data_IF_601274124031
#
_entry.id   IF_601274124031
#
_cell.length_a   1.000
_cell.length_b   1.000
_cell.length_c   1.000
_cell.angle_alpha   90.00
_cell.angle_beta   90.00
_cell.angle_gamma   90.00
#
_symmetry.space_group_name_H-M   'P 1'
#
loop_
_entity.id
_entity.type
_entity.pdbx_description
1 polymer ?
#
# COMPACT_ATOMS: atom_id res chain seq x y z
N UNK A 1 34.21 30.56 31.09
CA UNK A 1 34.30 29.37 30.62
C UNK A 1 34.24 28.98 29.09
N UNK A 2 35.40 27.99 28.95
CA UNK A 2 35.65 28.44 26.97
C UNK A 2 35.03 26.67 27.04
N UNK A 3 34.37 26.75 25.69
CA UNK A 3 33.16 25.22 25.53
C UNK A 3 34.29 24.82 24.69
N UNK A 4 34.74 23.50 24.80
CA UNK A 4 35.55 23.08 23.97
C UNK A 4 35.05 22.79 22.87
N UNK A 5 35.58 23.55 21.53
CA UNK A 5 34.94 22.86 20.19
C UNK A 5 35.47 21.38 19.91
N UNK A 6 34.46 20.52 19.89
CA UNK A 6 34.82 19.28 19.52
C UNK A 6 34.69 19.26 18.17
N UNK A 7 35.92 19.78 17.51
CA UNK A 7 35.94 19.02 16.00
C UNK A 7 36.01 17.64 15.74
N UNK A 8 35.01 17.74 15.06
CA UNK A 8 34.94 16.17 14.36
C UNK A 8 35.68 16.24 12.90
N UNK A 9 36.81 15.27 13.29
CA UNK A 9 37.71 15.49 11.99
C UNK A 9 36.57 14.50 11.16
N UNK A 10 36.28 15.33 10.27
CA UNK A 10 35.56 14.87 8.75
C UNK A 10 36.92 14.39 8.01
N UNK A 11 37.67 12.84 7.49
CA UNK A 11 38.19 12.89 6.83
C UNK A 11 37.50 13.12 5.23
N UNK A 12 37.98 13.86 4.41
CA UNK A 12 37.45 14.39 3.03
C UNK A 12 37.63 13.21 2.35
N UNK A 13 36.41 13.06 2.30
CA UNK A 13 35.82 11.74 0.96
C UNK A 13 34.70 11.36 0.93
N UNK A 14 34.43 12.10 -0.39
CA UNK A 14 33.07 12.41 -1.23
C UNK A 14 32.05 12.61 -0.10
N UNK A 15 32.18 13.43 0.25
CA UNK A 15 30.15 14.62 0.21
C UNK A 15 29.22 14.39 0.97
N UNK A 16 29.77 13.82 2.34
CA UNK A 16 29.63 14.22 3.61
C UNK A 16 29.11 14.89 4.01
N UNK A 17 27.80 16.38 4.04
CA UNK A 17 27.66 17.48 4.40
C UNK A 17 26.98 16.95 6.38
N UNK A 18 27.69 17.12 6.93
CA UNK A 18 27.13 17.15 8.78
C UNK A 18 26.57 18.41 9.40
N UNK A 19 25.64 18.15 9.02
CA UNK A 19 24.45 19.76 9.56
C UNK A 19 24.46 19.14 11.26
N UNK A 20 25.00 19.68 12.03
CA UNK A 20 24.56 19.56 13.59
C UNK A 20 23.51 21.25 13.93
N UNK A 21 22.47 20.27 14.69
CA UNK A 21 21.23 21.25 15.38
C UNK A 21 21.21 21.58 16.84
N UNK A 22 21.27 22.72 16.59
CA UNK A 22 21.52 23.21 18.96
C UNK A 22 20.06 22.40 19.15
N UNK A 23 19.59 21.70 19.77
CA UNK A 23 18.55 21.87 20.35
C UNK A 23 18.58 21.27 22.05
N UNK A 24 18.34 22.33 22.57
CA UNK A 24 18.13 22.31 23.85
C UNK A 24 19.30 22.51 24.66
N UNK A 25 20.91 23.16 24.12
CA UNK A 25 21.95 23.51 24.38
C UNK A 25 22.91 21.94 24.04
N UNK A 26 22.22 20.81 23.86
CA UNK A 26 23.22 20.00 23.00
C UNK A 26 23.07 19.79 21.57
N UNK A 27 24.39 19.75 20.74
CA UNK A 27 24.72 19.61 19.59
C UNK A 27 23.99 18.06 18.85
N UNK A 28 23.16 18.08 18.14
CA UNK A 28 22.87 16.89 17.17
C UNK A 28 22.84 17.05 16.25
N UNK A 29 23.82 15.90 15.94
CA UNK A 29 24.00 15.61 14.34
C UNK A 29 23.33 14.99 13.25
N UNK A 30 22.96 15.84 12.60
CA UNK A 30 22.02 15.03 11.38
C UNK A 30 22.44 14.73 10.64
N UNK A 31 22.95 13.17 10.60
CA UNK A 31 23.27 12.95 9.73
C UNK A 31 22.01 12.21 8.32
N UNK A 32 22.28 13.18 7.32
CA UNK A 32 21.54 12.88 5.93
C UNK A 32 22.11 11.83 5.10
N UNK A 33 22.53 10.74 5.15
CA UNK A 33 22.38 9.75 4.22
C UNK A 33 21.85 10.04 2.63
N UNK A 34 22.62 10.38 2.17
CA UNK A 34 23.07 10.81 0.67
C UNK A 34 23.65 9.79 -0.31
N UNK A 35 22.80 9.16 -0.90
CA UNK A 35 23.77 8.32 -2.24
C UNK A 35 25.13 8.90 -2.95
N UNK A 36 25.15 8.31 -4.02
CA UNK A 36 26.70 8.46 -4.79
C UNK A 36 25.41 9.80 -6.22
N UNK A 37 24.22 9.92 -5.95
CA UNK A 37 23.75 10.53 -7.33
C UNK A 37 23.42 11.99 -6.37
N UNK A 38 23.31 11.96 -5.02
CA UNK A 38 23.37 13.53 -3.95
C UNK A 38 21.40 13.08 -3.80
N UNK A 39 21.15 12.44 -3.75
CA UNK A 39 19.93 12.23 -2.94
C UNK A 39 19.83 11.85 -1.73
N UNK A 40 18.90 12.36 -1.10
CA UNK A 40 18.58 12.67 0.57
C UNK A 40 18.14 11.01 0.49
N UNK A 41 18.19 10.11 1.43
CA UNK A 41 17.52 8.74 1.15
C UNK A 41 16.78 9.33 2.71
N UNK A 42 15.86 9.60 2.57
CA UNK A 42 14.82 9.83 3.28
C UNK A 42 13.65 9.70 3.35
N UNK A 43 13.20 9.68 1.56
CA UNK A 43 11.97 9.62 1.52
C UNK A 43 12.01 7.59 1.65
N UNK A 44 11.17 7.12 1.73
CA UNK A 44 10.67 5.70 2.06
C UNK A 44 10.21 5.52 0.45
N UNK A 45 10.61 4.56 0.31
CA UNK A 45 10.48 3.62 -0.94
C UNK A 45 8.69 3.55 -1.27
N UNK A 46 8.14 4.16 -2.13
CA UNK A 46 6.27 4.11 -2.37
C UNK A 46 6.25 3.85 -3.58
N UNK A 47 5.53 3.05 -3.60
CA UNK A 47 4.53 2.16 -4.34
C UNK A 47 3.37 2.30 -4.40
N UNK A 48 2.61 1.99 -6.16
CA UNK A 48 1.24 1.86 -6.13
C UNK A 48 0.89 1.01 -6.90
N UNK A 49 -0.53 0.07 -5.92
CA UNK A 49 -0.63 -1.34 -6.49
C UNK A 49 -2.28 -1.21 -7.20
N UNK A 50 -2.27 -1.04 -8.52
CA UNK A 50 -3.42 -0.93 -9.43
C UNK A 50 -3.74 -2.29 -9.82
N UNK A 51 -5.34 -2.69 -9.64
CA UNK A 51 -5.61 -4.17 -9.73
C UNK A 51 -6.66 -4.08 -11.20
N UNK A 52 -7.07 -4.91 -12.05
CA UNK A 52 -7.67 -5.50 -13.15
C UNK A 52 -9.09 -4.95 -12.48
N UNK A 53 -9.91 -4.54 -12.65
CA UNK A 53 -11.39 -4.44 -12.84
C UNK A 53 -12.25 -5.99 -12.61
N UNK A 54 -12.98 -5.86 -12.10
CA UNK A 54 -13.83 -7.37 -11.66
C UNK A 54 -14.93 -7.02 -11.35
N UNK A 55 -15.58 -8.27 -11.20
CA UNK A 55 -16.97 -8.42 -11.00
C UNK A 55 -17.51 -8.29 -9.61
N UNK A 56 -18.17 -7.58 -9.00
CA UNK A 56 -18.30 -8.11 -7.19
C UNK A 56 -18.85 -9.44 -7.08
N UNK A 57 -19.08 -10.12 -6.15
CA UNK A 57 -19.80 -11.48 -5.91
C UNK A 57 -19.41 -11.37 -4.52
N UNK A 58 -20.61 -12.17 -3.73
CA UNK A 58 -20.43 -12.62 -2.37
C UNK A 58 -19.30 -13.59 -2.03
N UNK A 59 -18.60 -13.55 -0.69
CA UNK A 59 -17.25 -13.74 -0.07
C UNK A 59 -16.34 -13.66 -0.79
N UNK A 60 -15.90 -13.07 -2.16
CA UNK A 60 -14.74 -12.82 -3.01
C UNK A 60 -13.97 -12.67 -2.38
N UNK A 61 -12.32 -13.35 -3.02
CA UNK A 61 -11.43 -12.49 -2.18
C UNK A 61 -10.69 -11.59 -3.69
N UNK A 62 -10.03 -10.77 -3.27
CA UNK A 62 -10.07 -9.28 -4.18
C UNK A 62 -8.32 -9.22 -3.92
N UNK A 63 -7.92 -9.20 -3.24
CA UNK A 63 -6.18 -8.56 -2.93
C UNK A 63 -5.82 -9.37 -2.02
N UNK A 64 -4.77 -10.04 -1.66
CA UNK A 64 -3.47 -10.25 -0.77
C UNK A 64 -2.44 -9.79 -1.17
N UNK A 65 -1.78 -8.76 -0.07
CA UNK A 65 -0.51 -8.50 -0.45
C UNK A 65 -0.12 -8.57 1.06
N UNK A 66 1.75 -9.39 1.15
CA UNK A 66 2.43 -10.07 1.55
C UNK A 66 3.83 -9.64 1.51
N UNK A 67 4.24 -9.61 3.19
CA UNK A 67 5.92 -8.99 3.38
C UNK A 67 6.26 -10.90 3.91
N UNK A 68 6.74 -11.14 3.02
CA UNK A 68 7.39 -12.66 3.19
C UNK A 68 8.55 -12.36 3.96
N UNK A 69 9.47 -13.73 5.43
CA UNK A 69 10.04 -13.79 5.86
C UNK A 69 11.38 -13.70 5.13
N UNK A 70 12.21 -12.64 5.70
CA UNK A 70 13.57 -12.51 5.25
C UNK A 70 13.62 -11.23 4.33
N UNK A 71 12.45 -10.39 3.90
CA UNK A 71 12.54 -9.44 2.86
C UNK A 71 13.31 -8.24 3.87
N UNK A 72 13.38 -8.13 4.62
CA UNK A 72 14.25 -7.21 5.76
C UNK A 72 13.99 -5.79 5.52
N UNK A 73 12.49 -5.77 4.96
CA UNK A 73 11.48 -4.60 5.42
C UNK A 73 10.01 -4.35 6.18
N UNK A 74 9.41 -3.23 5.83
CA UNK A 74 7.92 -2.87 6.91
C UNK A 74 7.44 -2.01 5.93
N UNK A 75 6.05 -2.71 6.19
CA UNK A 75 5.34 -2.31 4.70
C UNK A 75 4.33 -1.61 5.98
N UNK A 76 4.13 -0.30 5.26
CA UNK A 76 3.21 0.66 5.45
C UNK A 76 1.88 0.62 4.73
N UNK A 77 0.70 0.24 4.37
CA UNK A 77 -0.19 1.04 3.77
C UNK A 77 -0.80 2.46 4.49
N UNK A 78 -0.55 3.39 3.36
CA UNK A 78 -1.20 4.44 3.23
C UNK A 78 -2.06 4.55 2.60
N UNK A 79 -3.08 3.74 2.19
CA UNK A 79 -4.59 3.72 1.61
C UNK A 79 -4.52 2.65 0.78
N UNK A 80 -6.08 2.18 0.78
CA UNK A 80 -6.73 1.65 -0.42
C UNK A 80 -7.91 1.67 -0.66
N UNK A 81 -7.52 2.33 -1.61
CA UNK A 81 -9.30 2.30 -2.15
C UNK A 81 -10.21 1.70 -3.77
N UNK A 82 -11.38 1.31 -3.14
CA UNK A 82 -12.02 1.07 -3.69
C UNK A 82 -12.59 2.18 -4.55
N UNK A 83 -12.68 1.58 -6.04
CA UNK A 83 -13.22 1.80 -7.45
C UNK A 83 -14.20 1.26 -7.88
N UNK A 84 -15.51 2.39 -7.88
CA UNK A 84 -16.38 1.85 -9.15
C UNK A 84 -15.83 1.58 -10.46
N UNK A 85 -16.54 0.79 -10.84
CA UNK A 85 -16.15 0.44 -12.20
C UNK A 85 -16.67 -0.17 -13.23
N UNK A 86 -17.66 0.14 -13.16
CA UNK A 86 -19.31 -0.55 -14.07
C UNK A 86 -19.26 0.49 -15.14
N UNK A 87 -19.32 0.39 -16.63
CA UNK A 87 -19.17 1.39 -17.78
C UNK A 87 -21.01 0.94 -17.69
N UNK A 88 -21.53 0.43 -17.08
CA UNK A 88 -23.56 -0.37 -17.68
C UNK A 88 -24.29 0.74 -16.22
N UNK A 89 -25.72 0.73 -16.41
CA UNK A 89 -26.29 1.55 -15.66
C UNK A 89 -26.41 -0.30 -14.51
N UNK A 90 -26.14 -0.29 -13.63
CA UNK A 90 -27.09 -1.12 -12.49
C UNK A 90 -28.55 -0.52 -11.58
N UNK A 91 -29.30 -1.52 -11.80
CA UNK A 91 -30.39 -1.17 -10.98
C UNK A 91 -30.30 -2.18 -9.87
N UNK A 92 -30.94 -1.19 -8.90
CA UNK A 92 -31.09 -2.23 -7.44
C UNK A 92 -29.69 -2.39 -7.11
N UNK A 93 -28.44 -1.58 -7.20
CA UNK A 93 -27.02 -2.50 -6.76
C UNK A 93 -26.90 -1.48 -5.69
N UNK A 94 -26.78 -2.13 -4.32
CA UNK A 94 -26.95 -1.58 -2.74
C UNK A 94 -25.28 -1.58 -2.68
N UNK A 95 -25.32 -1.33 -1.29
CA UNK A 95 -23.44 -1.05 -0.94
C UNK A 95 -22.96 -2.13 -0.57
N UNK A 96 -21.91 -2.13 -1.33
CA UNK A 96 -21.11 -3.44 -1.18
C UNK A 96 -20.02 -3.63 0.06
N UNK A 97 -19.96 -4.24 0.86
CA UNK A 97 -19.35 -4.65 2.18
C UNK A 97 -18.12 -5.32 1.49
N UNK A 98 -16.83 -4.37 2.47
CA UNK A 98 -15.87 -5.13 2.06
C UNK A 98 -14.70 -5.08 3.31
N UNK A 99 -14.63 -6.23 3.78
CA UNK A 99 -13.68 -6.55 5.16
C UNK A 99 -12.45 -6.64 4.89
N UNK A 100 -11.61 -6.19 5.35
CA UNK A 100 -10.19 -6.35 5.48
C UNK A 100 -9.47 -6.93 6.88
N UNK A 101 -8.94 -7.80 6.38
CA UNK A 101 -8.28 -8.81 7.11
C UNK A 101 -6.57 -8.62 7.22
N UNK A 102 -6.29 -9.03 8.94
CA UNK A 102 -4.69 -9.17 8.84
C UNK A 102 -4.14 -10.53 8.38
N UNK A 103 -3.01 -11.48 7.80
CA UNK A 103 -3.21 -12.56 7.02
C UNK A 103 -1.59 -12.66 8.24
N UNK A 104 -1.39 -14.21 8.32
CA UNK A 104 -0.06 -14.94 8.40
C UNK A 104 0.48 -15.68 7.79
N UNK A 105 -0.43 -16.03 6.81
CA UNK A 105 0.37 -16.53 5.78
C UNK A 105 -0.33 -15.81 3.81
N UNK A 106 0.66 -16.10 3.01
CA UNK A 106 0.16 -15.28 1.52
C UNK A 106 -1.08 -16.91 1.33
N UNK A 107 -2.20 -16.21 0.30
CA UNK A 107 -3.30 -16.72 -0.26
C UNK A 107 -2.04 -17.55 -1.23
N UNK A 108 -3.20 -18.39 -1.59
CA UNK A 108 -2.61 -19.66 -2.83
C UNK A 108 -3.57 -19.15 -3.95
N UNK A 109 -3.23 -19.42 -5.43
CA UNK A 109 -4.03 -19.31 -6.79
C UNK A 109 -3.96 -17.58 -6.94
N UNK A 110 -4.94 -17.16 -8.04
CA UNK A 110 -4.75 -15.91 -8.09
C UNK A 110 -4.04 -15.84 -9.36
N UNK A 111 -3.75 -14.43 -9.46
CA UNK A 111 -2.91 -13.58 -11.07
C UNK A 111 -1.58 -13.04 -9.51
N UNK A 112 -0.11 -13.05 -9.93
CA UNK A 112 0.52 -12.17 -8.75
C UNK A 112 0.51 -11.06 -9.87
N UNK A 113 0.88 -9.74 -9.14
CA UNK A 113 1.13 -8.89 -9.68
C UNK A 113 2.24 -8.67 -10.39
N UNK A 114 2.43 -7.73 -12.03
CA UNK A 114 3.44 -7.62 -12.25
C UNK A 114 4.02 -6.14 -11.76
N UNK A 115 5.12 -6.06 -12.03
CA UNK A 115 6.07 -5.22 -11.51
C UNK A 115 6.32 -4.29 -12.55
N UNK A 116 6.29 -2.70 -12.70
CA UNK A 116 6.78 -1.50 -13.73
C UNK A 116 5.92 -2.26 -15.05
N UNK A 117 4.91 -2.99 -15.18
CA UNK A 117 4.22 -3.35 -16.83
C UNK A 117 3.90 -2.27 -17.77
N UNK A 118 4.27 -2.15 -18.84
CA UNK A 118 3.67 -1.33 -19.38
C UNK A 118 2.68 -1.62 -20.38
N UNK A 119 2.35 -2.51 -19.47
CA UNK A 119 0.75 -2.73 -20.10
C UNK A 119 -0.72 -2.40 -18.89
N UNK A 120 -1.09 -1.50 -19.52
CA UNK A 120 -2.17 -0.88 -17.97
C UNK A 120 -3.15 -2.10 -17.24
N UNK A 121 -4.02 -2.86 -17.84
CA UNK A 121 -4.53 -4.25 -17.63
C UNK A 121 -4.11 -5.42 -17.53
N UNK A 122 -2.93 -5.30 -16.24
CA UNK A 122 -2.30 -7.16 -16.63
C UNK A 122 -3.32 -7.28 -15.98
N UNK A 123 -3.41 -9.16 -15.69
CA UNK A 123 -4.26 -9.96 -15.55
C UNK A 123 -4.15 -9.81 -13.79
N UNK A 124 -2.98 -9.71 -13.38
CA UNK A 124 -2.37 -9.43 -11.59
C UNK A 124 -2.61 -8.30 -11.39
N UNK A 125 -2.90 -7.07 -11.97
CA UNK A 125 -2.68 -5.85 -11.87
C UNK A 125 -1.22 -5.88 -11.92
N UNK A 126 -0.85 -4.15 -11.58
CA UNK A 126 0.56 -3.55 -11.44
C UNK A 126 1.18 -3.02 -10.03
N UNK A 127 2.58 -3.17 -9.95
CA UNK A 127 2.78 -2.55 -9.12
C UNK A 127 3.83 -1.26 -10.13
N UNK A 128 4.07 -0.40 -9.18
CA UNK A 128 4.53 0.81 -10.10
C UNK A 128 5.24 1.71 -8.34
N UNK A 129 6.42 1.83 -8.74
CA UNK A 129 7.37 2.64 -7.74
C UNK A 129 6.90 4.36 -8.37
N UNK A 130 6.88 4.93 -6.89
CA UNK A 130 6.47 6.55 -7.17
C UNK A 130 7.93 7.26 -7.88
N UNK A 131 8.92 6.49 -7.12
CA UNK A 131 10.47 6.82 -7.71
C UNK A 131 10.64 6.13 -8.69
N UNK A 132 11.17 6.38 -10.47
CA UNK A 132 11.10 5.93 -11.33
C UNK A 132 12.84 5.24 -11.20
N UNK A 133 13.74 5.76 -10.20
CA UNK A 133 15.07 5.10 -10.14
C UNK A 133 14.50 3.60 -9.29
N UNK A 134 13.72 3.18 -8.42
CA UNK A 134 13.65 2.12 -7.97
C UNK A 134 13.20 0.56 -8.70
N UNK A 135 14.49 0.00 -9.18
CA UNK A 135 14.60 -0.68 -10.59
C UNK A 135 13.69 -1.92 -9.99
N UNK A 136 13.43 -2.33 -8.76
CA UNK A 136 13.03 -3.99 -8.77
C UNK A 136 11.99 -3.71 -7.23
N UNK A 137 10.94 -4.36 -7.35
CA UNK A 137 10.43 -4.92 -5.71
C UNK A 137 10.97 -5.33 -5.11
N UNK A 138 11.20 -4.94 -3.78
CA UNK A 138 12.32 -5.98 -3.17
C UNK A 138 11.46 -7.39 -2.67
N UNK A 139 12.70 -8.22 -2.79
CA UNK A 139 12.16 -9.17 -2.69
C UNK A 139 11.55 -9.79 -1.50
N UNK A 140 10.46 -10.71 -1.60
CA UNK A 140 9.71 -10.87 -0.48
C UNK A 140 8.13 -10.14 -0.20
N UNK A 141 8.55 -9.01 -1.16
CA UNK A 141 6.80 -8.25 -1.24
C UNK A 141 5.98 -9.07 -2.18
N UNK A 142 4.76 -9.47 -2.09
CA UNK A 142 4.04 -10.07 -3.10
C UNK A 142 2.68 -9.17 -3.30
N UNK A 143 2.03 -9.32 -4.17
CA UNK A 143 0.71 -9.00 -4.30
C UNK A 143 -0.55 -10.00 -4.97
N UNK A 144 -1.06 -10.30 -4.61
CA UNK A 144 -2.08 -11.73 -5.59
C UNK A 144 -3.62 -10.29 -5.84
N UNK A 145 -3.76 -10.68 -7.30
CA UNK A 145 -5.27 -10.77 -7.09
C UNK A 145 -6.33 -11.62 -7.78
N UNK A 146 -7.29 -11.77 -6.74
CA UNK A 146 -8.11 -12.79 -6.52
C UNK A 146 -7.53 -14.57 -6.21
N UNK A 147 -6.95 -14.22 -5.29
CA UNK A 147 -6.43 -15.02 -4.94
C UNK A 147 -7.76 -16.35 -4.64
N UNK A 148 -7.53 -17.45 -5.11
CA UNK A 148 -8.51 -18.49 -5.08
C UNK A 148 -8.65 -19.60 -3.59
N UNK A 149 -7.48 -19.97 -3.01
CA UNK A 149 -7.17 -20.45 -1.31
C UNK A 149 -6.98 -18.73 -0.66
N UNK A 150 -7.48 -18.97 0.45
CA UNK A 150 -7.68 -18.36 1.52
C UNK A 150 -6.19 -18.22 2.07
N UNK A 151 -5.55 -16.46 2.21
CA UNK A 151 -4.31 -16.88 3.41
C UNK A 151 -4.77 -16.65 4.47
N UNK A 152 -3.93 -17.46 5.42
CA UNK A 152 -4.53 -17.65 6.73
C UNK A 152 -4.88 -16.45 7.30
N UNK A 153 -5.99 -15.94 7.86
CA UNK A 153 -6.68 -15.30 8.20
C UNK A 153 -6.09 -15.32 9.98
N UNK A 154 -5.31 -14.00 10.34
CA UNK A 154 -4.93 -14.19 11.70
C UNK A 154 -5.68 -13.09 12.65
N UNK A 155 -6.37 -11.78 11.95
CA UNK A 155 -7.33 -10.91 12.35
C UNK A 155 -8.26 -10.30 11.40
N UNK A 156 -9.89 -10.23 12.11
CA UNK A 156 -10.15 -8.67 10.99
C UNK A 156 -9.89 -7.79 11.83
N UNK A 157 -9.75 -6.68 10.71
CA UNK A 157 -9.48 -5.17 11.43
C UNK A 157 -10.13 -4.76 11.12
N UNK A 158 -11.26 -4.49 10.33
CA UNK A 158 -12.99 -3.57 10.09
C UNK A 158 -13.40 -4.21 8.72
N UNK A 159 -14.60 -3.12 8.25
CA UNK A 159 -15.27 -3.52 7.13
C UNK A 159 -15.31 -2.26 6.81
N UNK A 160 -15.95 -1.66 5.35
CA UNK A 160 -16.31 -0.54 5.09
C UNK A 160 -17.47 -1.12 3.98
N UNK A 161 -18.48 -0.12 3.43
CA UNK A 161 -19.35 -0.22 2.47
C UNK A 161 -18.84 0.82 1.26
N UNK A 162 -18.77 0.30 0.52
CA UNK A 162 -18.54 1.04 -1.08
C UNK A 162 -20.04 1.10 -1.62
N UNK A 163 -20.33 2.29 -2.05
CA UNK A 163 -21.49 2.43 -2.78
C UNK A 163 -21.88 1.76 -4.58
N UNK A 164 -22.24 0.68 -4.47
CA UNK A 164 -22.89 0.19 -5.42
C UNK A 164 -23.20 0.99 -6.43
N UNK A 165 -22.99 1.07 -7.72
CA UNK A 165 -23.86 1.68 -8.78
C UNK A 165 -25.35 1.99 -8.39
N UNK A 166 -26.05 2.43 -8.41
CA UNK A 166 -27.63 2.90 -8.85
C UNK A 166 -27.43 3.66 -10.23
N UNK A 167 -28.63 2.71 -11.10
CA UNK A 167 -29.24 3.20 -12.04
C UNK A 167 -28.40 4.86 -12.46
N UNK A 168 -28.61 5.16 -13.83
CA UNK A 168 -28.03 6.10 -14.59
C UNK A 168 -28.42 7.52 -14.14
N UNK A 169 -29.19 7.95 -13.47
CA UNK A 169 -30.17 8.94 -13.05
C UNK A 169 -28.81 9.24 -11.75
N UNK A 170 -28.22 8.40 -11.30
CA UNK A 170 -27.90 9.03 -10.12
C UNK A 170 -26.41 8.99 -10.34
N UNK A 171 -26.08 9.91 -11.17
CA UNK A 171 -24.34 10.32 -11.61
C UNK A 171 -23.37 10.89 -10.27
N UNK A 172 -24.44 11.53 -9.00
CA UNK A 172 -23.44 11.61 -7.88
C UNK A 172 -22.79 10.88 -7.25
N UNK A 173 -22.62 9.23 -7.47
CA UNK A 173 -22.05 8.87 -6.52
C UNK A 173 -20.68 7.94 -7.39
N UNK A 174 -20.42 8.25 -8.63
CA UNK A 174 -19.19 7.71 -9.18
C UNK A 174 -17.68 8.31 -8.68
N UNK A 175 -17.78 9.06 -8.16
CA UNK A 175 -16.74 10.17 -7.76
C UNK A 175 -16.20 9.64 -6.35
N UNK A 176 -17.08 9.29 -5.69
CA UNK A 176 -16.12 8.97 -4.41
C UNK A 176 -15.77 7.51 -4.13
N UNK A 177 -14.30 8.02 -4.41
CA UNK A 177 -13.42 6.82 -4.02
C UNK A 177 -13.61 6.13 -2.47
N UNK A 178 -13.94 5.62 -2.07
CA UNK A 178 -13.69 4.93 -0.68
C UNK A 178 -12.44 4.63 -0.02
N UNK A 179 -11.61 5.26 0.50
CA UNK A 179 -10.16 4.53 1.25
C UNK A 179 -10.61 3.46 2.52
N UNK A 180 -10.57 2.28 2.35
CA UNK A 180 -10.68 1.98 3.35
C UNK A 180 -10.01 1.71 4.68
N UNK A 181 -8.69 2.42 4.33
CA UNK A 181 -7.57 1.94 5.54
C UNK A 181 -8.36 3.24 6.09
N UNK A 182 -9.07 2.96 7.77
CA UNK A 182 -9.05 3.70 8.26
C UNK A 182 -8.11 5.10 8.83
N UNK A 183 -8.26 6.00 8.86
CA UNK A 183 -7.91 7.22 9.36
C UNK A 183 -7.79 6.82 11.22
N UNK A 184 -6.66 5.88 10.79
CA UNK A 184 -5.77 5.46 12.16
C UNK A 184 -5.22 6.94 13.24
N UNK A 185 -6.00 7.23 14.20
CA UNK A 185 -5.97 8.61 14.74
C UNK A 185 -4.67 8.75 15.04
N UNK A 186 -4.08 10.25 14.67
CA UNK A 186 -2.62 10.69 14.99
C UNK A 186 -1.42 9.75 14.85
N UNK A 187 -1.11 9.42 13.67
CA UNK A 187 -0.03 8.77 13.35
C UNK A 187 -0.05 7.50 13.11
N UNK A 188 -0.95 7.11 13.91
CA UNK A 188 -0.72 5.52 13.48
C UNK A 188 -0.82 4.98 12.03
N UNK A 189 -0.22 3.88 11.76
CA UNK A 189 -0.54 3.65 10.36
C UNK A 189 -0.38 1.99 10.62
N UNK A 190 -1.31 1.51 9.42
CA UNK A 190 -1.52 0.32 9.09
C UNK A 190 0.11 -0.22 8.70
N UNK A 191 0.44 -1.35 9.71
CA UNK A 191 1.76 -1.46 9.45
C UNK A 191 2.03 -2.65 9.03
N UNK A 192 2.46 -3.57 8.36
CA UNK A 192 2.75 -4.87 7.68
C UNK A 192 4.52 -5.30 8.07
N UNK A 193 4.73 -6.44 9.22
CA UNK A 193 6.00 -6.55 9.27
C UNK A 193 6.20 -7.94 8.26
N UNK A 194 7.76 -8.23 8.36
CA UNK A 194 7.91 -9.55 8.08
C UNK A 194 6.71 -10.68 8.46
N UNK A 195 6.54 -11.56 7.59
CA UNK A 195 5.27 -12.78 7.76
C UNK A 195 4.37 -12.51 8.00
N UNK A 196 3.98 -11.78 7.38
CA UNK A 196 2.24 -10.78 7.77
C UNK A 196 2.11 -10.31 6.27
N UNK A 197 0.57 -10.17 6.28
CA UNK A 197 -0.16 -9.39 5.20
C UNK A 197 -1.34 -8.49 5.64
N UNK A 198 -2.06 -8.36 4.26
CA UNK A 198 -3.36 -7.96 4.29
C UNK A 198 -4.68 -8.83 3.18
N UNK A 199 -5.16 -8.99 3.46
CA UNK A 199 -6.58 -9.62 1.91
C UNK A 199 -7.76 -8.96 2.57
N UNK A 200 -8.15 -8.18 1.41
CA UNK A 200 -9.39 -7.84 1.09
C UNK A 200 -10.40 -8.88 0.86
N UNK A 201 -11.91 -9.14 1.24
CA UNK A 201 -12.61 -10.03 0.99
C UNK A 201 -14.22 -8.66 0.95
N UNK A 202 -14.76 -9.49 -0.27
CA UNK A 202 -15.64 -8.95 0.20
C UNK A 202 -16.74 -10.07 1.70
N UNK A 203 -18.14 -9.11 2.12
CA UNK A 203 -19.07 -9.83 2.82
C UNK A 203 -19.87 -10.76 2.32
N UNK A 204 -20.57 -11.63 2.75
CA UNK A 204 -21.42 -12.59 2.33
C UNK A 204 -22.56 -12.12 1.27
N UNK A 205 -22.87 -11.07 1.10
CA UNK A 205 -23.96 -10.57 0.55
C UNK A 205 -23.50 -10.31 -0.79
N UNK A 206 -24.25 -11.33 -1.38
CA UNK A 206 -24.35 -10.80 -3.24
C UNK A 206 -24.63 -9.56 -3.29
N UNK A 207 -23.50 -8.73 -4.13
CA UNK A 207 -23.89 -7.46 -4.70
C UNK A 207 -23.93 -7.68 -6.78
N UNK A 208 -24.30 -6.74 -7.21
CA UNK A 208 -23.90 -6.34 -8.47
C UNK A 208 -22.86 -5.01 -9.27
N UNK A 209 -22.52 -5.02 -10.03
CA UNK A 209 -21.48 -3.67 -10.60
C UNK A 209 -20.24 -4.52 -10.53
N UNK A 210 -18.82 -3.61 -10.71
CA UNK A 210 -17.82 -4.06 -11.14
C UNK A 210 -17.02 -3.01 -10.07
N UNK A 211 -15.61 -3.86 -9.60
CA UNK A 211 -14.91 -2.56 -8.96
C UNK A 211 -13.32 -3.10 -9.34
N UNK A 212 -12.44 -2.27 -8.86
CA UNK A 212 -10.87 -2.35 -8.45
C UNK A 212 -10.62 -1.37 -7.73
N UNK A 213 -9.42 -1.81 -7.21
CA UNK A 213 -8.76 -1.24 -6.04
C UNK A 213 -7.45 -0.70 -6.58
N UNK A 214 -6.96 0.53 -5.87
CA UNK A 214 -5.66 0.93 -5.49
C UNK A 214 -5.06 1.12 -4.31
N UNK A 215 -4.03 0.50 -4.44
CA UNK A 215 -3.29 0.02 -3.02
C UNK A 215 -2.17 1.02 -3.00
N UNK A 216 -2.01 2.20 -1.94
CA UNK A 216 -0.74 2.50 -1.84
C UNK A 216 0.12 2.22 -0.57
N UNK A 217 1.51 2.65 -0.71
CA UNK A 217 2.47 1.65 0.21
C UNK A 217 3.71 2.09 -0.02
N UNK A 218 4.60 1.99 1.53
CA UNK A 218 5.37 2.79 1.45
C UNK A 218 6.44 1.24 2.45
N UNK A 219 7.68 1.41 1.95
CA UNK A 219 8.50 0.41 2.52
C UNK A 219 9.86 1.15 3.66
N UNK A 220 9.94 0.60 4.39
CA UNK A 220 11.31 1.12 4.80
C UNK A 220 12.01 -0.07 5.47
#
# INVERSE_FOLDING_TARGET
MSQANDSILVTPGSGATVATELINGKEYQAVVLADNQGQIHGSLESYYYATPTVAVGASKLYLDIFNATGSGKIMDIRGIWIIPATDVALTGALGVRYDLYRTSAIGTGGTAAAYKSATPDVAGGNINPVDTNNANLPAGITARWLPTGGATIAQWLFATYAPGEETATSMAHITQYQNIVPVLTVGQKLTIRENSGILVKQGTVAATGNTKFLVIFTLE
#
